data_IF_455385590034
#
_entry.id   IF_455385590034
#
_cell.length_a   1.000
_cell.length_b   1.000
_cell.length_c   1.000
_cell.angle_alpha   90.00
_cell.angle_beta   90.00
_cell.angle_gamma   90.00
#
_symmetry.space_group_name_H-M   'P 1'
#
loop_
_entity.id
_entity.type
_entity.pdbx_description
1 polymer ?
#
# COMPACT_ATOMS: atom_id res chain seq x y z
N UNK A 1 12.51 -5.02 20.20
CA UNK A 1 11.59 -4.65 19.19
C UNK A 1 11.40 -3.79 17.72
N UNK A 2 11.65 -3.95 17.13
CA UNK A 2 12.20 -2.54 15.95
C UNK A 2 10.86 -3.08 15.00
N UNK A 3 9.97 -1.85 14.14
CA UNK A 3 9.31 -1.89 13.08
C UNK A 3 9.84 -1.12 11.86
N UNK A 4 9.18 -2.19 10.71
CA UNK A 4 9.50 -0.83 9.55
C UNK A 4 8.00 -0.59 8.75
N UNK A 5 7.65 0.26 8.44
CA UNK A 5 6.14 0.93 8.03
C UNK A 5 6.84 1.51 6.78
N UNK A 6 5.97 0.85 5.81
CA UNK A 6 6.33 1.63 3.88
C UNK A 6 4.87 1.40 3.65
N UNK A 7 4.34 2.29 2.60
CA UNK A 7 3.25 2.93 2.17
C UNK A 7 3.10 3.85 1.61
N UNK A 8 1.86 4.36 1.27
CA UNK A 8 1.60 5.54 0.78
C UNK A 8 1.30 6.88 1.62
N UNK A 9 0.59 7.70 0.99
CA UNK A 9 0.15 8.79 1.52
C UNK A 9 -0.90 8.53 3.00
N UNK A 10 -0.75 6.74 2.87
CA UNK A 10 -1.87 6.73 4.03
C UNK A 10 -0.78 6.33 5.10
N UNK A 11 0.39 6.00 5.02
CA UNK A 11 1.01 5.11 5.81
C UNK A 11 1.59 6.47 6.52
N UNK A 12 2.26 7.41 5.35
CA UNK A 12 2.62 8.64 5.72
C UNK A 12 2.01 9.75 6.36
N UNK A 13 0.88 9.41 6.68
CA UNK A 13 -0.32 10.07 7.41
C UNK A 13 -0.92 11.52 6.87
N UNK A 14 -1.28 11.80 5.70
CA UNK A 14 -1.33 12.92 4.69
C UNK A 14 -2.72 13.16 5.52
N UNK A 15 -2.86 14.38 5.18
CA UNK A 15 -4.08 15.20 5.85
C UNK A 15 -4.40 15.36 7.54
N UNK A 16 -3.56 14.43 7.95
CA UNK A 16 -3.34 14.39 9.35
C UNK A 16 -3.18 15.96 10.22
N UNK A 17 -3.84 16.76 11.16
CA UNK A 17 -3.22 17.80 12.20
C UNK A 17 -1.84 17.29 12.38
N UNK A 18 -2.05 16.53 13.05
CA UNK A 18 -0.74 15.94 13.62
C UNK A 18 0.12 14.80 13.68
N UNK A 19 0.04 14.52 11.96
CA UNK A 19 0.55 13.55 11.65
C UNK A 19 1.60 12.81 12.30
N UNK A 20 2.76 12.88 13.14
CA UNK A 20 3.43 12.20 13.67
C UNK A 20 3.19 11.94 15.21
N UNK A 21 1.92 11.97 15.27
CA UNK A 21 1.32 11.80 16.62
C UNK A 21 0.26 11.19 16.35
N UNK A 22 -1.04 10.80 15.34
CA UNK A 22 -1.74 10.69 14.82
C UNK A 22 -1.64 9.27 14.03
N UNK A 23 -0.48 9.12 13.21
CA UNK A 23 -0.91 8.45 12.34
C UNK A 23 -0.76 6.67 12.68
N UNK A 24 -0.87 5.72 12.14
CA UNK A 24 -1.20 4.78 12.60
C UNK A 24 -0.19 3.91 12.96
N UNK A 25 0.86 4.03 12.00
CA UNK A 25 2.42 3.33 12.46
C UNK A 25 2.81 4.15 13.93
N UNK A 26 2.65 5.45 14.16
CA UNK A 26 3.24 6.11 15.60
C UNK A 26 2.39 4.80 16.54
N UNK A 27 1.11 5.14 16.40
CA UNK A 27 0.43 4.51 17.36
C UNK A 27 0.81 3.11 17.90
N UNK A 28 1.47 2.27 16.54
CA UNK A 28 1.37 0.71 17.08
C UNK A 28 2.64 0.33 17.80
N UNK A 29 3.81 1.83 16.88
CA UNK A 29 4.81 1.91 17.66
C UNK A 29 5.12 1.77 19.05
N UNK A 30 4.07 2.75 19.43
CA UNK A 30 3.81 3.29 21.16
C UNK A 30 3.42 2.23 21.80
N UNK A 31 2.58 1.03 21.08
CA UNK A 31 1.78 0.06 21.96
C UNK A 31 3.07 -0.82 22.39
N UNK A 32 3.75 -1.22 21.09
CA UNK A 32 5.26 -2.03 21.68
C UNK A 32 6.24 -1.33 22.59
N UNK A 33 6.09 0.04 22.35
CA UNK A 33 7.02 0.71 23.19
C UNK A 33 8.51 0.42 22.31
N UNK A 34 7.93 0.97 21.19
CA UNK A 34 9.40 0.24 20.12
C UNK A 34 9.93 1.36 19.63
N UNK A 35 11.11 0.82 18.42
CA UNK A 35 11.44 2.39 17.65
C UNK A 35 10.75 1.55 16.12
N UNK A 36 10.83 2.58 15.52
CA UNK A 36 10.31 2.53 13.96
C UNK A 36 10.78 3.20 12.79
N UNK A 37 10.83 2.68 12.17
CA UNK A 37 11.37 3.30 10.93
C UNK A 37 10.36 3.83 9.60
N UNK A 38 9.65 4.49 8.86
CA UNK A 38 8.79 5.28 8.48
C UNK A 38 9.08 5.20 6.59
N UNK A 39 9.43 4.53 5.88
CA UNK A 39 9.69 4.66 4.24
C UNK A 39 8.48 5.35 3.48
N UNK A 40 7.19 5.17 3.92
CA UNK A 40 5.92 6.12 3.17
C UNK A 40 6.23 7.36 2.39
N UNK A 41 5.79 7.35 1.43
CA UNK A 41 5.68 8.43 0.32
C UNK A 41 3.83 8.97 -0.29
N UNK A 42 3.77 10.11 0.03
CA UNK A 42 2.75 10.63 -0.76
C UNK A 42 2.34 10.37 -2.73
N UNK A 43 1.48 9.73 -3.07
CA UNK A 43 1.71 9.16 -4.10
C UNK A 43 2.27 8.31 -5.17
N UNK A 44 3.41 7.86 -4.13
CA UNK A 44 3.86 6.48 -4.60
C UNK A 44 3.12 5.41 -5.27
N UNK A 45 3.62 4.74 -5.87
CA UNK A 45 2.93 3.49 -6.39
C UNK A 45 3.62 2.20 -5.81
N UNK A 46 2.49 0.88 -6.06
CA UNK A 46 3.19 -0.65 -5.19
C UNK A 46 4.89 -0.49 -6.41
N UNK A 47 5.05 -0.46 -7.22
CA UNK A 47 6.56 -0.86 -7.62
C UNK A 47 7.33 -0.10 -7.23
N UNK A 48 7.10 1.33 -6.68
CA UNK A 48 8.02 1.96 -5.83
C UNK A 48 8.15 1.48 -4.62
N UNK A 49 6.53 1.58 -3.83
CA UNK A 49 6.78 1.03 -2.44
C UNK A 49 7.88 -0.45 -2.03
N UNK A 50 7.45 -1.30 -2.88
CA UNK A 50 8.34 -2.74 -3.05
C UNK A 50 9.68 -2.55 -3.21
N UNK A 51 9.97 -1.96 -4.55
CA UNK A 51 11.45 -1.46 -4.40
C UNK A 51 11.97 -1.01 -3.66
N UNK A 52 11.26 0.38 -3.68
CA UNK A 52 12.03 1.05 -1.83
C UNK A 52 12.42 0.15 -0.48
N UNK A 53 11.33 -0.29 -0.41
CA UNK A 53 11.15 -1.27 0.71
C UNK A 53 12.15 -2.14 1.06
N UNK A 54 12.61 -2.81 -0.39
CA UNK A 54 13.50 -3.92 -0.15
C UNK A 54 14.82 -3.80 -0.60
N UNK A 55 15.14 -2.44 -1.18
CA UNK A 55 16.34 -1.32 -1.70
C UNK A 55 16.92 -1.23 0.23
N UNK A 56 15.95 -0.46 0.71
CA UNK A 56 16.30 0.07 2.23
C UNK A 56 16.03 -0.87 3.25
N UNK A 57 15.78 -2.72 2.89
CA UNK A 57 15.79 -3.52 3.91
C UNK A 57 17.47 -4.29 3.54
N UNK A 58 18.17 -4.28 2.31
CA UNK A 58 19.52 -4.79 2.11
C UNK A 58 20.01 -3.85 2.16
N UNK A 59 20.00 -2.39 2.38
CA UNK A 59 21.80 -1.87 2.50
C UNK A 59 21.12 -1.15 4.45
N UNK A 60 20.15 -1.91 5.18
CA UNK A 60 20.09 -1.62 6.45
C UNK A 60 21.34 -2.70 7.44
N UNK A 61 22.07 -1.72 8.42
CA UNK A 61 22.87 -3.12 8.85
C UNK A 61 22.23 -4.06 10.01
N UNK A 62 21.46 -3.35 10.31
CA UNK A 62 19.87 -4.58 10.93
C UNK A 62 18.90 -4.35 10.80
N UNK A 63 17.89 -5.78 9.89
CA UNK A 63 16.91 -5.75 9.60
C UNK A 63 15.64 -5.21 10.95
N UNK A 64 14.50 -4.79 10.43
CA UNK A 64 13.62 -4.52 11.85
C UNK A 64 13.00 -5.69 12.09
N UNK A 65 12.85 -6.22 13.37
CA UNK A 65 12.31 -7.29 13.51
C UNK A 65 10.43 -7.69 12.38
N UNK A 66 9.29 -6.50 12.47
CA UNK A 66 8.75 -6.66 11.49
C UNK A 66 8.34 -5.75 10.14
N UNK A 67 8.06 -6.16 9.63
CA UNK A 67 8.33 -5.10 8.14
C UNK A 67 6.66 -4.88 8.28
N UNK A 68 5.86 -3.57 8.00
CA UNK A 68 4.60 -3.37 7.90
C UNK A 68 4.17 -2.33 6.51
N UNK A 69 3.70 -3.18 5.80
CA UNK A 69 3.85 -3.17 4.64
C UNK A 69 2.24 -2.54 3.62
N UNK A 70 2.13 -1.43 3.49
CA UNK A 70 0.62 -0.65 2.98
C UNK A 70 0.54 -0.78 1.70
N UNK A 71 -0.05 -1.69 0.86
CA UNK A 71 0.02 -1.75 -0.82
C UNK A 71 -1.45 -0.11 -0.98
N UNK A 72 -0.84 0.06 -1.94
CA UNK A 72 -1.96 1.35 -2.62
C UNK A 72 -2.38 1.10 -3.91
N UNK A 73 -3.63 1.87 -4.54
CA UNK A 73 -4.11 1.50 -5.52
C UNK A 73 -3.75 1.47 -6.66
N UNK A 74 -4.00 0.55 -7.24
CA UNK A 74 -3.47 -0.50 -8.49
C UNK A 74 -3.56 0.63 -9.76
N UNK A 75 -4.29 1.83 -9.65
CA UNK A 75 -3.61 2.84 -10.78
C UNK A 75 -2.39 3.32 -10.99
N UNK A 76 -1.55 3.74 -9.68
CA UNK A 76 -0.55 3.96 -9.76
C UNK A 76 0.69 3.32 -10.76
N UNK A 77 1.47 4.01 -11.18
CA UNK A 77 2.45 3.01 -11.65
C UNK A 77 3.86 4.35 -11.22
N UNK A 78 5.18 3.66 -11.74
CA UNK A 78 6.77 4.13 -11.45
C UNK A 78 6.92 4.06 -12.91
N UNK A 79 7.77 5.49 -13.23
CA UNK A 79 8.32 5.66 -14.50
C UNK A 79 9.39 5.53 -14.16
N UNK A 80 10.43 5.75 -14.74
CA UNK A 80 11.33 5.80 -15.35
C UNK A 80 11.65 6.72 -16.40
N UNK A 81 12.08 8.38 -16.37
CA UNK A 81 12.62 9.30 -17.05
C UNK A 81 13.44 8.90 -18.10
N UNK A 82 13.92 9.55 -18.90
CA UNK A 82 15.31 9.39 -20.26
C UNK A 82 16.40 9.57 -19.29
N UNK A 83 15.92 10.31 -18.09
CA UNK A 83 17.34 11.35 -16.82
C UNK A 83 17.34 10.15 -15.73
N UNK A 84 17.23 9.03 -15.97
CA UNK A 84 17.67 8.19 -14.81
C UNK A 84 16.43 8.78 -13.70
N UNK A 85 15.31 9.64 -13.66
CA UNK A 85 14.63 9.94 -12.57
C UNK A 85 13.31 9.15 -12.50
N UNK A 86 13.17 8.97 -11.28
CA UNK A 86 12.00 8.10 -10.66
C UNK A 86 10.74 8.68 -10.70
N UNK A 87 9.79 8.79 -11.77
CA UNK A 87 8.32 9.47 -11.49
C UNK A 87 7.33 8.62 -11.11
N UNK A 88 6.90 8.64 -10.05
CA UNK A 88 5.10 8.17 -9.43
C UNK A 88 3.72 8.98 -10.40
N UNK A 89 3.31 7.78 -11.17
CA UNK A 89 1.96 8.60 -12.18
C UNK A 89 0.79 7.99 -11.28
N UNK A 90 -0.31 8.88 -11.06
CA UNK A 90 -1.47 8.74 -10.46
C UNK A 90 -2.34 9.14 -11.93
N UNK A 91 -3.95 8.55 -12.00
CA UNK A 91 -4.59 9.29 -12.94
C UNK A 91 -4.94 10.57 -12.75
N UNK A 92 -4.64 11.49 -11.55
CA UNK A 92 -4.65 13.22 -11.63
C UNK A 92 -3.69 13.35 -12.02
N UNK A 93 -2.33 12.65 -12.08
CA UNK A 93 -1.24 13.54 -13.07
C UNK A 93 -1.38 14.09 -14.50
N UNK A 94 -2.62 13.39 -14.76
CA UNK A 94 -2.47 13.03 -16.38
C UNK A 94 -2.39 14.31 -17.30
N UNK A 95 -2.46 15.33 -15.92
CA UNK A 95 -2.73 17.08 -17.05
C UNK A 95 -1.25 17.71 -16.40
N UNK A 96 -0.33 17.47 -16.10
CA UNK A 96 0.71 17.55 -15.33
C UNK A 96 2.23 17.19 -17.04
N UNK A 97 2.04 16.26 -17.31
CA UNK A 97 2.33 15.27 -18.45
C UNK A 97 2.36 14.96 -19.39
N UNK A 98 2.39 14.99 -20.66
CA UNK A 98 2.30 14.08 -21.73
C UNK A 98 1.97 12.42 -21.65
N UNK A 99 3.73 12.59 -21.70
CA UNK A 99 3.91 10.75 -21.05
C UNK A 99 2.84 10.15 -20.68
N UNK A 100 2.39 10.63 -19.30
CA UNK A 100 1.76 10.18 -18.39
C UNK A 100 0.22 10.20 -18.97
N UNK A 101 -0.01 10.71 -19.73
CA UNK A 101 -1.72 11.03 -20.50
C UNK A 101 -1.77 10.24 -21.00
N UNK A 102 -0.51 10.09 -22.52
CA UNK A 102 -0.78 8.69 -23.26
C UNK A 102 -0.72 7.77 -22.41
N UNK A 103 -0.06 7.15 -21.35
CA UNK A 103 0.07 5.78 -20.40
C UNK A 103 -1.43 5.61 -20.36
N UNK A 104 -2.44 6.52 -19.19
CA UNK A 104 -3.70 6.18 -19.22
C UNK A 104 -4.41 6.78 -20.26
N UNK A 105 -4.32 6.88 -21.21
CA UNK A 105 -5.17 6.97 -22.68
C UNK A 105 -5.39 5.73 -23.31
N UNK A 106 -4.22 5.24 -23.53
CA UNK A 106 -3.71 4.35 -24.67
C UNK A 106 -3.60 2.87 -23.74
N UNK A 107 -2.72 3.28 -23.27
CA UNK A 107 -2.19 1.59 -22.61
C UNK A 107 -2.89 1.31 -21.33
N UNK A 108 -3.22 1.62 -20.09
CA UNK A 108 -3.52 1.93 -19.28
C UNK A 108 -5.17 1.14 -19.05
N UNK A 109 -5.01 -0.27 -18.30
CA UNK A 109 -6.93 -0.22 -18.21
C UNK A 109 -6.72 -1.33 -16.78
N UNK A 110 -7.73 -1.23 -16.13
CA UNK A 110 -8.34 -2.11 -14.64
C UNK A 110 -7.41 -3.12 -14.85
N UNK A 111 -7.39 -3.87 -15.43
CA UNK A 111 -6.90 -5.40 -15.33
C UNK A 111 -5.04 -5.36 -15.31
N UNK A 112 -4.66 -4.92 -15.96
CA UNK A 112 -3.30 -4.17 -15.98
C UNK A 112 -3.25 -3.81 -14.83
N UNK A 113 -3.02 -2.87 -14.26
CA UNK A 113 -3.20 -1.82 -12.85
C UNK A 113 -3.40 -3.06 -11.76
N UNK A 114 -4.75 -3.74 -11.74
CA UNK A 114 -4.92 -4.80 -10.67
C UNK A 114 -3.87 -5.89 -10.81
N UNK A 115 -3.61 -6.50 -11.83
CA UNK A 115 -2.10 -7.63 -11.73
C UNK A 115 -1.02 -6.80 -11.68
N UNK A 116 -0.72 -5.79 -12.06
CA UNK A 116 0.70 -5.28 -11.49
C UNK A 116 0.74 -5.21 -9.75
N UNK A 117 -0.24 -4.73 -9.25
CA UNK A 117 -0.71 -4.33 -7.69
C UNK A 117 -0.66 -6.33 -7.27
N UNK A 118 -1.10 -6.66 -7.69
CA UNK A 118 -1.13 -8.52 -7.32
C UNK A 118 0.48 -9.07 -7.89
N UNK A 119 1.25 -8.69 -8.49
CA UNK A 119 2.31 -8.80 -8.68
C UNK A 119 3.56 -7.99 -7.76
N UNK A 120 3.28 -7.07 -7.52
CA UNK A 120 3.82 -6.64 -6.65
C UNK A 120 4.08 -7.25 -5.02
N UNK A 121 2.53 -7.44 -4.61
CA UNK A 121 2.16 -8.04 -3.75
C UNK A 121 2.69 -9.16 -3.58
N UNK A 122 3.07 -10.12 -4.22
CA UNK A 122 3.96 -12.04 -4.46
C UNK A 122 5.01 -11.44 -4.56
N UNK A 123 5.69 -10.42 -5.09
CA UNK A 123 7.23 -9.91 -4.97
C UNK A 123 7.74 -9.85 -3.81
N UNK A 124 6.51 -8.86 -3.07
CA UNK A 124 7.08 -8.68 -1.30
C UNK A 124 7.24 -10.30 -0.75
N UNK A 125 5.97 -10.93 -0.41
CA UNK A 125 5.41 -11.65 0.33
C UNK A 125 6.93 -13.11 -0.30
N UNK A 126 7.13 -13.01 -1.65
CA UNK A 126 7.93 -13.87 -1.97
C UNK A 126 9.60 -13.38 -1.13
N UNK A 127 10.24 -12.05 -1.27
CA UNK A 127 11.59 -11.38 -0.69
C UNK A 127 11.24 -11.68 0.90
N UNK A 128 10.18 -11.29 1.28
CA UNK A 128 9.81 -11.40 2.92
C UNK A 128 10.21 -13.16 3.45
N UNK A 129 9.68 -13.94 2.47
CA UNK A 129 9.72 -15.93 2.82
C UNK A 129 11.17 -16.02 2.56
N UNK A 130 12.14 -15.64 1.55
CA UNK A 130 13.36 -15.82 1.30
C UNK A 130 14.30 -15.39 2.21
N UNK A 131 14.09 -14.21 2.71
CA UNK A 131 14.81 -13.86 3.90
C UNK A 131 14.36 -14.06 5.00
N UNK A 132 13.56 -15.17 5.41
CA UNK A 132 12.72 -14.65 6.54
C UNK A 132 12.43 -13.33 7.79
N UNK A 133 12.29 -13.21 6.75
CA UNK A 133 11.95 -11.47 7.24
C UNK A 133 10.68 -11.75 8.17
N UNK A 134 9.99 -11.33 9.17
CA UNK A 134 8.76 -11.00 9.66
C UNK A 134 7.74 -9.78 9.08
N UNK A 135 6.52 -9.96 8.52
CA UNK A 135 5.96 -9.07 7.74
C UNK A 135 4.73 -9.24 8.12
N UNK A 136 3.73 -7.86 8.16
CA UNK A 136 2.27 -7.81 7.57
C UNK A 136 2.00 -6.95 6.55
N UNK A 137 1.04 -7.47 5.51
CA UNK A 137 0.77 -6.24 4.49
C UNK A 137 -1.21 -6.21 4.54
N UNK A 138 -1.41 -5.15 4.05
CA UNK A 138 -2.43 -4.70 3.75
C UNK A 138 -2.67 -3.94 2.71
N UNK A 139 -3.83 -3.72 1.95
CA UNK A 139 -4.01 -2.34 0.87
C UNK A 139 -5.18 -1.59 1.89
N UNK A 140 -5.00 -0.53 1.77
CA UNK A 140 -5.38 0.75 2.20
C UNK A 140 -6.02 1.42 1.54
N UNK A 141 -7.32 1.33 0.76
CA UNK A 141 -7.84 2.17 -0.34
C UNK A 141 -9.78 1.21 -0.31
N UNK A 142 -10.29 1.94 -1.01
CA UNK A 142 -11.56 1.69 -1.34
C UNK A 142 -11.65 0.71 -2.06
N UNK A 143 -11.61 -0.32 -1.85
CA UNK A 143 -12.01 -1.62 -2.40
C UNK A 143 -12.81 -2.03 -2.93
N UNK A 144 -14.22 -1.66 -3.19
CA UNK A 144 -15.55 -1.76 -3.92
C UNK A 144 -15.16 -1.35 -5.30
N UNK A 145 -13.77 -0.71 -5.76
CA UNK A 145 -13.70 -0.09 -7.07
C UNK A 145 -12.31 -0.95 -7.55
N UNK A 146 -11.84 -1.94 -6.36
CA UNK A 146 -11.09 -2.99 -7.38
C UNK A 146 -11.56 -4.19 -7.38
N UNK A 147 -12.46 -4.45 -6.83
CA UNK A 147 -12.98 -5.70 -7.75
C UNK A 147 -13.39 -5.42 -8.92
N UNK A 148 -12.68 -5.50 -9.92
CA UNK A 148 -12.97 -5.36 -11.36
C UNK A 148 -13.50 -7.19 -11.25
N UNK A 149 -14.76 -6.87 -11.84
CA UNK A 149 -15.26 -8.18 -11.62
C UNK A 149 -14.25 -9.31 -12.73
N UNK A 150 -14.10 -10.54 -11.92
CA UNK A 150 -12.71 -11.08 -12.92
C UNK A 150 -14.13 -11.75 -13.72
N UNK A 151 -14.75 -12.20 -13.72
CA UNK A 151 -16.04 -13.20 -14.57
C UNK A 151 -16.11 -12.02 -15.92
N UNK A 152 -15.69 -11.00 -16.39
CA UNK A 152 -15.82 -10.27 -17.40
C UNK A 152 -14.50 -10.72 -18.64
N UNK A 153 -13.29 -10.57 -18.23
CA UNK A 153 -11.99 -10.53 -18.78
C UNK A 153 -11.17 -11.98 -18.50
N UNK A 154 -11.56 -12.77 -17.16
CA UNK A 154 -10.80 -13.90 -16.85
C UNK A 154 -11.65 -15.19 -17.57
N UNK A 155 -12.69 -14.96 -18.08
CA UNK A 155 -14.17 -16.37 -18.44
C UNK A 155 -14.19 -17.31 -16.81
N UNK A 156 -14.09 -16.73 -15.55
CA UNK A 156 -14.63 -17.13 -14.56
C UNK A 156 -12.88 -17.51 -14.06
N UNK A 157 -12.25 -17.17 -14.62
CA UNK A 157 -10.61 -17.50 -13.61
C UNK A 157 -10.00 -16.67 -12.86
N UNK A 158 -9.85 -16.54 -11.79
CA UNK A 158 -9.13 -15.72 -11.02
C UNK A 158 -7.87 -15.15 -11.58
N UNK A 159 -7.12 -13.75 -11.72
CA UNK A 159 -5.88 -13.40 -12.43
C UNK A 159 -4.76 -14.22 -12.08
N UNK A 160 -4.02 -14.14 -12.92
CA UNK A 160 -2.80 -14.91 -12.46
C UNK A 160 -2.01 -14.94 -11.10
N UNK A 161 -1.77 -13.57 -10.90
CA UNK A 161 -0.76 -13.05 -9.82
C UNK A 161 -1.96 -13.21 -8.76
N UNK A 162 -3.17 -12.63 -8.52
CA UNK A 162 -3.72 -13.14 -7.44
C UNK A 162 -4.30 -14.20 -6.94
N UNK A 163 -4.29 -15.16 -8.03
CA UNK A 163 -4.25 -16.90 -7.74
C UNK A 163 -2.80 -17.12 -7.16
N UNK A 164 -1.42 -16.83 -7.69
CA UNK A 164 -0.59 -17.07 -7.33
C UNK A 164 -0.52 -16.55 -5.85
N UNK A 165 -0.89 -15.06 -5.17
CA UNK A 165 -0.64 -14.69 -3.99
C UNK A 165 -1.93 -15.64 -2.96
N UNK A 166 -2.91 -16.19 -3.54
CA UNK A 166 -3.53 -16.74 -2.20
C UNK A 166 -3.13 -18.59 -2.45
N UNK A 167 -2.42 -18.82 -3.76
CA UNK A 167 -1.73 -20.14 -3.45
C UNK A 167 -0.69 -20.26 -2.76
N UNK A 168 0.20 -18.95 -2.46
CA UNK A 168 1.63 -18.90 -2.08
C UNK A 168 1.30 -18.94 -0.23
N UNK A 169 0.57 -17.92 0.01
CA UNK A 169 0.10 -17.03 0.82
C UNK A 169 -1.86 -17.45 1.24
N UNK A 170 -2.42 -18.02 1.60
CA UNK A 170 -4.14 -17.70 1.81
C UNK A 170 -4.04 -16.78 2.51
N UNK A 171 -3.03 -16.78 3.94
CA UNK A 171 -3.66 -15.37 4.78
C UNK A 171 -3.14 -14.01 3.94
N UNK A 172 -2.98 -14.07 2.73
CA UNK A 172 -2.61 -12.52 2.18
C UNK A 172 -3.63 -11.65 2.38
N UNK A 173 -4.51 -12.66 1.74
CA UNK A 173 -6.07 -12.09 1.65
C UNK A 173 -6.70 -11.35 2.53
N UNK A 174 -5.94 -11.02 3.67
CA UNK A 174 -6.81 -10.33 4.82
C UNK A 174 -7.21 -9.03 4.91
N UNK A 175 -8.09 -8.23 4.45
CA UNK A 175 -7.63 -7.00 3.82
C UNK A 175 -8.48 -6.10 5.86
N UNK A 176 -7.86 -5.16 5.56
CA UNK A 176 -9.11 -4.27 6.47
C UNK A 176 -9.00 -3.04 5.81
N UNK A 177 -10.49 -3.11 6.05
CA UNK A 177 -11.11 -2.30 4.84
C UNK A 177 -11.91 -1.08 6.55
N UNK A 178 -11.68 -0.27 6.17
CA UNK A 178 -12.49 1.04 6.95
C UNK A 178 -13.32 2.04 6.31
N UNK A 179 -14.01 1.15 5.99
CA UNK A 179 -15.48 1.71 4.96
C UNK A 179 -14.88 2.78 4.14
N UNK A 180 -15.76 3.31 3.36
CA UNK A 180 -15.42 4.53 2.49
C UNK A 180 -15.62 5.48 3.44
N UNK A 181 -15.49 7.18 2.83
CA UNK A 181 -15.64 7.69 3.22
C UNK A 181 -17.61 8.44 3.04
N UNK A 182 -18.08 7.89 2.69
CA UNK A 182 -19.80 7.97 2.71
C UNK A 182 -20.19 7.35 3.61
N UNK A 183 -19.71 5.92 3.66
CA UNK A 183 -20.22 4.77 4.90
C UNK A 183 -19.72 5.05 5.97
N UNK A 184 -18.39 5.38 6.31
CA UNK A 184 -17.65 6.09 7.90
C UNK A 184 -16.89 7.21 7.45
N UNK A 185 -17.74 8.41 7.69
CA UNK A 185 -16.89 9.90 7.21
C UNK A 185 -15.82 10.24 8.59
N UNK A 186 -16.39 9.97 9.90
CA UNK A 186 -15.57 9.96 10.51
C UNK A 186 -14.55 9.71 10.91
N UNK A 187 -14.32 8.23 9.89
CA UNK A 187 -12.87 7.77 9.54
C UNK A 187 -11.95 8.50 9.07
N UNK A 188 -12.34 9.55 7.65
CA UNK A 188 -12.06 10.19 7.05
C UNK A 188 -11.62 11.90 7.41
N UNK A 189 -10.90 12.21 6.94
CA UNK A 189 -10.83 13.91 7.54
C UNK A 189 -11.36 14.26 6.47
N UNK A 190 -11.61 15.50 7.04
CA UNK A 190 -12.64 16.37 5.92
C UNK A 190 -11.57 17.73 6.17
N UNK A 191 -11.09 17.39 4.55
CA UNK A 191 -10.55 18.63 4.44
C UNK A 191 -11.03 19.09 2.54
N UNK A 192 -10.20 19.90 1.89
CA UNK A 192 -10.63 19.86 1.04
C UNK A 192 -10.15 19.13 -0.39
N UNK A 193 -9.44 17.80 0.07
CA UNK A 193 -8.91 16.80 -0.85
C UNK A 193 -9.44 15.76 -0.28
N UNK A 194 -10.42 15.46 0.68
CA UNK A 194 -10.84 14.82 1.17
C UNK A 194 -10.95 13.20 0.83
N UNK A 195 -9.84 12.56 1.56
CA UNK A 195 -9.45 11.09 0.79
C UNK A 195 -8.97 10.42 1.84
N UNK A 196 -7.93 11.20 2.69
CA UNK A 196 -7.45 10.38 3.75
C UNK A 196 -7.86 10.18 5.01
N UNK A 197 -7.75 8.92 5.41
CA UNK A 197 -8.30 8.38 6.88
C UNK A 197 -7.83 9.50 8.11
N UNK A 198 -9.10 10.03 8.76
CA UNK A 198 -8.85 10.84 9.74
C UNK A 198 -8.11 10.10 11.11
N UNK A 199 -7.75 10.47 12.09
CA UNK A 199 -7.04 10.52 13.49
C UNK A 199 -8.03 9.16 13.72
N UNK A 200 -9.41 8.88 14.37
CA UNK A 200 -10.16 8.21 13.82
C UNK A 200 -9.94 6.65 13.05
N UNK A 201 -9.86 7.40 12.27
CA UNK A 201 -9.35 6.07 11.11
C UNK A 201 -8.21 5.63 10.64
N UNK A 202 -7.25 6.39 11.16
CA UNK A 202 -5.83 5.90 11.84
C UNK A 202 -5.72 4.95 13.21
N UNK A 203 -6.51 5.37 13.96
CA UNK A 203 -6.89 4.55 14.89
C UNK A 203 -7.08 2.94 15.13
N UNK A 204 -8.28 3.13 14.26
CA UNK A 204 -8.61 2.00 13.57
C UNK A 204 -8.07 0.80 12.66
N UNK A 205 -7.38 1.71 11.90
CA UNK A 205 -6.00 1.15 10.81
C UNK A 205 -5.04 0.16 12.36
N UNK A 206 -4.50 1.02 13.44
CA UNK A 206 -3.47 0.89 14.15
C UNK A 206 -4.07 -0.25 14.63
N UNK A 207 -4.87 -0.87 15.16
CA UNK A 207 -5.89 -1.43 16.20
C UNK A 207 -5.58 -2.56 15.08
N UNK A 208 -6.02 -2.07 13.99
CA UNK A 208 -6.34 -3.86 13.33
C UNK A 208 -4.67 -4.59 12.74
N UNK A 209 -3.56 -3.33 12.66
CA UNK A 209 -2.12 -3.79 12.13
C UNK A 209 -1.36 -4.39 13.79
N UNK A 210 -1.76 -4.07 14.87
CA UNK A 210 -1.64 -4.51 16.03
C UNK A 210 -2.00 -6.23 16.14
N UNK A 211 -3.25 -6.60 16.01
CA UNK A 211 -3.68 -7.69 15.65
C UNK A 211 -3.10 -8.73 14.88
N UNK A 212 -2.81 -8.24 13.36
CA UNK A 212 -1.94 -8.81 12.70
C UNK A 212 -0.34 -9.40 13.17
N UNK A 213 -0.10 -8.33 13.71
CA UNK A 213 1.62 -8.42 14.36
C UNK A 213 1.55 -9.46 15.55
N UNK A 214 0.59 -9.33 16.26
CA UNK A 214 0.14 -10.18 17.27
C UNK A 214 -0.11 -11.65 16.84
N UNK A 215 -0.18 -12.26 15.59
CA UNK A 215 -0.56 -13.54 15.05
C UNK A 215 0.36 -13.86 14.12
N UNK A 216 1.74 -13.28 14.47
CA UNK A 216 2.69 -14.00 13.35
C UNK A 216 3.74 -13.94 14.63
#
# INVERSE_FOLDING_TARGET
>A
MSLCFSGCSITWGDELKNRYQERYSTIVSKHYDCRHFNLSQCGISNDSIVRTTINNLENLSAKPDVVVMQFTVHPRIEYFTDDDIIQNWTPQSVGKFDKCRNYYVSIYNEIIGNENMWKNIFLFDAYCKANNQKYVSFIADHFERIVVKPEKYYNNDEGYWKKMCRDYNPNFLQYHWLGTSQQCPENYAQGEKGGHPSAKGHKKMAEKVIELIDAI
#
